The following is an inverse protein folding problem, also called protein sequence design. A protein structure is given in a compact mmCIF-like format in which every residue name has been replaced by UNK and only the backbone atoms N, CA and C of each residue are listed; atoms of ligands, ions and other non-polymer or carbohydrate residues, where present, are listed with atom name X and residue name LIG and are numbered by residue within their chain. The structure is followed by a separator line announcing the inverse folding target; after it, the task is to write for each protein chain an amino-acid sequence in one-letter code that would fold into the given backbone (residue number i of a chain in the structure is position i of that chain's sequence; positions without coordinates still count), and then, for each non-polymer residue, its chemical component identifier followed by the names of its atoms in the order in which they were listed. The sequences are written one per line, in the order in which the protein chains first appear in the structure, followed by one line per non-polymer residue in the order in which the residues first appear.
data_IF_810526246951
#
_entry.id   IF_810526246951
#
_cell.length_a   1.000
_cell.length_b   1.000
_cell.length_c   1.000
_cell.angle_alpha   90.00
_cell.angle_beta   90.00
_cell.angle_gamma   90.00
#
_symmetry.space_group_name_H-M   'P 1'
#
loop_
_entity.id
_entity.type
_entity.pdbx_description
1 polymer ?
#
# COMPACT_ATOMS: atom_id res chain seq x y z
N UNK A 1 14.41 -17.63 0.90
CA UNK A 1 14.53 -15.74 1.21
C UNK A 1 13.99 -15.95 2.67
N UNK A 2 15.35 -15.11 3.54
CA UNK A 2 15.84 -14.95 4.78
C UNK A 2 14.56 -16.14 5.78
N UNK A 3 13.86 -16.02 6.36
CA UNK A 3 13.09 -16.84 7.03
C UNK A 3 12.41 -18.12 6.22
N UNK A 4 12.13 -18.08 4.84
CA UNK A 4 11.01 -18.62 4.23
C UNK A 4 11.94 -19.96 3.51
N UNK A 5 11.78 -20.67 3.05
CA UNK A 5 11.73 -21.55 2.22
C UNK A 5 11.26 -21.95 0.92
N UNK A 6 11.36 -21.43 0.10
CA UNK A 6 10.64 -21.49 -1.22
C UNK A 6 11.14 -22.75 -1.85
N UNK A 7 10.13 -23.33 -2.66
CA UNK A 7 10.17 -24.23 -3.51
C UNK A 7 10.39 -24.03 -4.90
N UNK A 8 10.19 -23.05 -5.34
CA UNK A 8 10.54 -21.97 -6.95
C UNK A 8 10.51 -20.67 -7.02
N UNK A 9 10.99 -20.21 -7.90
CA UNK A 9 11.38 -18.69 -7.64
C UNK A 9 10.07 -17.42 -8.51
N UNK A 10 9.13 -18.59 -8.79
CA UNK A 10 7.87 -17.94 -9.98
C UNK A 10 7.20 -17.29 -8.54
N UNK A 11 6.80 -15.55 -8.87
CA UNK A 11 5.91 -15.41 -7.30
C UNK A 11 4.42 -14.53 -8.34
N UNK A 12 3.42 -14.72 -7.43
CA UNK A 12 2.80 -13.56 -7.88
C UNK A 12 2.88 -12.52 -7.33
N UNK A 13 2.77 -10.88 -8.00
CA UNK A 13 3.18 -10.18 -8.52
C UNK A 13 1.98 -9.46 -7.59
N UNK A 14 2.28 -8.15 -7.18
CA UNK A 14 0.82 -7.30 -5.88
C UNK A 14 -0.37 -6.79 -7.29
N UNK A 15 -1.28 -7.58 -7.14
CA UNK A 15 -2.44 -6.98 -8.43
C UNK A 15 -3.49 -6.14 -7.89
N UNK A 16 -3.60 -5.13 -7.77
CA UNK A 16 -4.86 -4.29 -7.28
C UNK A 16 -6.28 -5.16 -8.20
N UNK A 17 -7.24 -5.31 -7.73
CA UNK A 17 -8.27 -6.14 -8.09
C UNK A 17 -9.76 -5.10 -8.45
N UNK A 18 -9.92 -4.80 -7.18
CA UNK A 18 -11.48 -3.78 -7.01
C UNK A 18 -12.23 -4.45 -6.67
N UNK A 19 -12.13 -5.60 -6.03
CA UNK A 19 -13.36 -6.42 -5.13
C UNK A 19 -13.31 -6.31 -3.99
N UNK A 20 -13.14 -5.50 -2.89
CA UNK A 20 -13.16 -5.80 -1.59
C UNK A 20 -14.06 -4.40 -1.22
N UNK A 21 -15.41 -4.79 -1.45
CA UNK A 21 -16.40 -2.87 -1.30
C UNK A 21 -16.50 -3.03 0.25
N UNK A 22 -15.99 -1.16 0.55
CA UNK A 22 -15.93 -0.63 1.83
C UNK A 22 -14.99 -0.61 2.12
N UNK A 23 -13.53 -0.82 1.41
CA UNK A 23 -12.03 -1.50 1.90
C UNK A 23 -12.01 -2.66 2.51
N UNK A 24 -13.10 -3.61 2.85
CA UNK A 24 -13.20 -4.86 3.50
C UNK A 24 -12.54 -6.29 2.10
N UNK A 25 -12.01 -6.94 2.43
CA UNK A 25 -11.47 -8.04 1.93
C UNK A 25 -12.92 -8.77 1.91
N UNK A 26 -13.07 -9.84 0.94
CA UNK A 26 -14.70 -10.23 0.46
C UNK A 26 -14.26 -12.27 0.65
N UNK A 27 -15.10 -12.52 0.46
CA UNK A 27 -15.14 -14.04 0.56
C UNK A 27 -14.69 -14.62 -0.78
N UNK A 28 -14.72 -14.01 -1.75
CA UNK A 28 -14.02 -14.73 -3.25
C UNK A 28 -12.77 -14.36 -2.83
N UNK A 29 -12.22 -13.81 -2.24
CA UNK A 29 -10.37 -13.50 -2.64
C UNK A 29 -10.13 -14.47 -2.04
N UNK A 30 -10.66 -15.79 -1.18
CA UNK A 30 -10.14 -17.01 -0.89
C UNK A 30 -9.82 -18.15 -1.82
N UNK A 31 -10.89 -17.98 -2.67
CA UNK A 31 -10.81 -18.88 -4.07
C UNK A 31 -9.67 -18.02 -4.79
N UNK A 32 -9.59 -16.83 -5.00
CA UNK A 32 -8.89 -16.31 -6.03
C UNK A 32 -7.24 -16.48 -5.68
N UNK A 33 -7.07 -16.72 -4.46
CA UNK A 33 -5.58 -16.56 -3.79
C UNK A 33 -5.17 -17.64 -3.69
N UNK A 34 -6.38 -18.77 -3.14
CA UNK A 34 -6.02 -20.01 -3.06
C UNK A 34 -5.79 -21.01 -4.35
N UNK A 35 -6.53 -20.55 -5.59
CA UNK A 35 -6.24 -20.87 -6.82
C UNK A 35 -4.57 -20.77 -7.35
N UNK A 36 -4.32 -19.82 -7.14
CA UNK A 36 -2.52 -19.31 -7.51
C UNK A 36 -2.04 -19.88 -6.49
N UNK A 37 -1.87 -20.46 -5.30
CA UNK A 37 -0.95 -21.22 -4.43
C UNK A 37 -0.16 -22.38 -4.82
N UNK A 38 0.90 -22.90 -5.05
CA UNK A 38 1.44 -23.88 -5.28
C UNK A 38 2.08 -24.04 -3.74
N UNK A 39 2.64 -25.06 -2.94
CA UNK A 39 3.34 -25.76 -2.41
C UNK A 39 4.80 -24.91 -2.60
N UNK A 40 4.88 -24.16 -1.44
CA UNK A 40 7.01 -23.79 -1.47
C UNK A 40 6.54 -22.32 -2.09
N UNK A 41 5.67 -21.66 -3.03
CA UNK A 41 4.88 -20.62 -3.54
C UNK A 41 5.37 -19.39 -2.55
N UNK A 42 5.93 -17.98 -3.14
CA UNK A 42 5.59 -16.87 -2.67
C UNK A 42 4.38 -16.00 -3.64
N UNK A 43 3.69 -15.48 -2.51
CA UNK A 43 2.13 -14.74 -2.82
C UNK A 43 2.59 -13.47 -2.64
N UNK A 44 2.18 -11.89 -3.07
CA UNK A 44 2.18 -11.02 -2.60
C UNK A 44 1.13 -10.59 -3.04
N UNK A 45 -0.25 -9.76 -1.95
CA UNK A 45 -1.46 -9.34 -2.06
C UNK A 45 -1.91 -8.01 -2.95
N UNK A 46 -2.54 -8.21 -3.41
CA UNK A 46 -3.06 -6.99 -3.67
C UNK A 46 -3.07 -5.76 -3.05
N UNK A 47 -2.48 -4.42 -3.80
CA UNK A 47 -2.46 -3.44 -2.75
C UNK A 47 -3.41 -2.70 -1.76
N UNK A 48 -2.60 -2.95 -0.58
CA UNK A 48 -3.49 -2.96 0.71
C UNK A 48 -3.54 -1.16 1.71
N UNK A 49 -4.26 -0.67 1.94
CA UNK A 49 -4.16 0.51 2.69
C UNK A 49 -4.15 0.53 3.82
N UNK A 50 -3.16 1.32 4.38
CA UNK A 50 -2.66 1.77 5.90
C UNK A 50 -3.49 2.65 6.75
N UNK A 51 -4.38 3.15 5.83
CA UNK A 51 -5.30 4.07 6.71
C UNK A 51 -6.41 4.24 5.89
N UNK A 52 -7.26 5.24 6.36
CA UNK A 52 -8.41 5.75 5.40
C UNK A 52 -7.86 6.73 4.54
N UNK A 53 -7.17 7.42 5.00
CA UNK A 53 -5.89 8.45 3.49
C UNK A 53 -5.31 7.71 2.51
N UNK A 54 -5.07 6.32 2.62
CA UNK A 54 -4.23 5.66 2.03
C UNK A 54 -4.85 5.56 0.55
N UNK A 55 -6.09 5.43 0.22
CA UNK A 55 -7.00 5.11 -0.66
C UNK A 55 -7.10 5.92 -2.36
N UNK A 56 -7.16 5.22 -3.34
CA UNK A 56 -6.83 6.30 -4.40
C UNK A 56 -7.79 5.56 -5.17
N UNK A 57 -8.71 4.43 -5.33
CA UNK A 57 -9.40 3.55 -6.21
C UNK A 57 -10.26 2.73 -5.30
N UNK A 58 -11.58 2.66 -6.26
CA UNK A 58 -12.82 1.78 -4.97
C UNK A 58 -12.41 0.21 -5.07
N UNK A 59 -13.13 -0.03 -3.81
CA UNK A 59 -13.11 -1.38 -3.78
C UNK A 59 -11.76 -2.01 -3.67
N UNK A 60 -10.69 -1.26 -3.38
CA UNK A 60 -9.42 -1.58 -2.87
C UNK A 60 -9.50 -2.48 -0.98
N UNK A 61 -8.73 -3.15 -0.71
CA UNK A 61 -8.73 -3.77 0.64
C UNK A 61 -8.04 -2.53 1.88
N UNK A 62 -8.31 -2.17 2.68
CA UNK A 62 -7.15 -2.24 4.12
C UNK A 62 -7.59 -3.31 5.02
N UNK A 63 -5.80 -2.54 5.91
CA UNK A 63 -5.87 -3.25 7.06
C UNK A 63 -5.14 -2.46 8.51
N UNK A 64 -5.87 -1.47 8.93
CA UNK A 64 -6.11 -0.58 9.61
C UNK A 64 -7.17 -0.69 10.70
N UNK A 65 -8.75 -1.37 10.36
CA UNK A 65 -9.68 -1.64 11.39
C UNK A 65 -9.43 -3.18 11.51
N UNK A 66 -10.41 -3.87 12.65
CA UNK A 66 -9.96 -4.97 13.35
C UNK A 66 -10.85 -6.06 11.69
N UNK A 67 -12.12 -5.40 11.56
CA UNK A 67 -12.74 -6.19 10.69
C UNK A 67 -12.33 -6.04 9.39
N UNK A 68 -11.16 -5.34 8.76
CA UNK A 68 -10.92 -5.41 7.87
C UNK A 68 -9.16 -6.87 8.36
N UNK A 69 -8.89 -6.92 8.95
CA UNK A 69 -7.68 -7.77 10.03
C UNK A 69 -8.73 -9.22 9.92
N UNK A 70 -9.45 -9.14 10.33
CA UNK A 70 -10.48 -10.44 10.65
C UNK A 70 -10.88 -10.91 9.10
N UNK A 71 -11.55 -10.60 8.05
CA UNK A 71 -11.71 -10.37 7.11
C UNK A 71 -10.36 -11.05 6.23
N UNK A 72 -9.30 -10.39 6.70
CA UNK A 72 -8.07 -10.94 5.88
C UNK A 72 -7.71 -12.83 6.20
N UNK A 73 -8.13 -13.11 7.73
CA UNK A 73 -7.70 -14.13 8.02
C UNK A 73 -8.32 -15.45 7.24
N UNK A 74 -9.03 -15.86 6.72
CA UNK A 74 -9.65 -16.81 5.88
C UNK A 74 -8.98 -16.62 4.34
N UNK A 75 -8.84 -15.51 3.89
CA UNK A 75 -7.90 -15.52 3.12
C UNK A 75 -6.36 -16.03 3.25
N UNK A 76 -5.75 -15.65 4.20
CA UNK A 76 -4.31 -16.09 4.42
C UNK A 76 -4.11 -17.76 4.84
N UNK A 77 -5.23 -17.97 5.72
CA UNK A 77 -5.51 -19.50 5.56
C UNK A 77 -5.50 -20.62 5.02
N UNK A 78 -6.31 -20.02 3.67
CA UNK A 78 -6.52 -20.19 2.16
C UNK A 78 -5.22 -20.65 1.63
N UNK A 79 -3.92 -19.97 1.82
CA UNK A 79 -2.63 -20.26 0.83
C UNK A 79 -1.96 -20.61 1.82
N UNK A 80 -2.05 -20.63 3.26
CA UNK A 80 -1.18 -21.52 4.01
C UNK A 80 -1.52 -23.02 4.20
N UNK A 81 -2.89 -23.08 4.01
CA UNK A 81 -3.63 -24.61 3.92
C UNK A 81 -2.91 -25.81 2.67
N UNK A 82 -2.52 -24.59 1.69
CA UNK A 82 -1.77 -24.91 0.09
C UNK A 82 -0.15 -24.95 0.14
N UNK A 83 0.46 -24.66 1.39
CA UNK A 83 1.93 -24.63 1.79
C UNK A 83 2.41 -23.07 0.67
N UNK A 84 1.78 -22.14 1.03
CA UNK A 84 2.09 -21.09 0.00
C UNK A 84 2.66 -20.04 1.29
N UNK A 85 3.72 -19.40 1.25
CA UNK A 85 4.17 -17.96 1.84
C UNK A 85 3.31 -16.61 0.94
N UNK A 86 2.69 -15.63 2.23
CA UNK A 86 1.80 -14.89 1.71
C UNK A 86 2.27 -13.46 2.24
N UNK A 87 2.92 -12.25 1.70
CA UNK A 87 3.24 -11.32 2.03
C UNK A 87 1.51 -9.99 1.66
N UNK A 88 1.32 -9.56 2.64
CA UNK A 88 1.12 -8.36 2.50
C UNK A 88 1.42 -7.03 1.49
N UNK A 89 1.41 -6.71 0.25
CA UNK A 89 1.79 -5.39 0.41
C UNK A 89 1.09 -4.25 0.93
N UNK A 90 1.43 -3.60 1.83
CA UNK A 90 1.09 -2.32 2.38
C UNK A 90 1.54 -1.16 1.80
N UNK A 91 0.02 -0.21 1.67
CA UNK A 91 0.47 0.98 0.73
C UNK A 91 -0.39 2.58 1.43
N UNK A 92 0.17 3.19 0.55
CA UNK A 92 -0.45 4.74 0.75
C UNK A 92 -0.52 5.54 -0.96
N UNK A 93 -1.66 5.53 -1.38
CA UNK A 93 -1.28 6.52 -2.92
C UNK A 93 -0.95 7.91 -3.10
N UNK A 94 -1.26 8.63 -1.85
CA UNK A 94 -0.44 9.73 -1.90
C UNK A 94 -1.28 10.81 -2.81
N UNK A 95 -0.96 11.19 -3.92
CA UNK A 95 -1.83 12.40 -5.00
C UNK A 95 -2.17 11.30 -5.88
N UNK A 96 -2.39 10.35 -5.95
CA UNK A 96 -2.88 9.43 -7.24
C UNK A 96 -4.17 8.90 -6.57
N UNK A 97 -4.61 10.05 -6.28
CA UNK A 97 -6.13 9.67 -5.34
C UNK A 97 -7.06 11.09 -5.94
N UNK A 98 -8.23 10.94 -5.34
CA UNK A 98 -9.09 11.71 -5.19
C UNK A 98 -10.21 12.00 -4.37
N UNK A 99 -10.30 13.07 -3.81
CA UNK A 99 -11.03 14.03 -2.66
C UNK A 99 -12.62 13.07 -2.15
N UNK A 100 -12.80 11.79 -3.38
CA UNK A 100 -14.02 11.17 -3.46
C UNK A 100 -13.96 9.84 -2.22
N UNK A 101 -12.23 9.37 -2.01
CA UNK A 101 -11.37 8.12 -1.47
C UNK A 101 -11.08 9.05 -0.37
N UNK A 102 -11.19 10.41 -0.06
CA UNK A 102 -10.61 11.15 1.25
C UNK A 102 -11.79 11.09 2.53
N UNK A 103 -11.33 11.02 3.13
CA UNK A 103 -12.09 11.49 4.61
C UNK A 103 -12.52 13.05 4.91
N UNK A 104 -13.85 12.83 4.95
CA UNK A 104 -14.65 14.78 4.32
C UNK A 104 -14.42 15.61 3.20
N UNK A 105 -13.95 14.64 2.01
CA UNK A 105 -13.89 15.31 0.94
C UNK A 105 -12.59 16.01 0.85
N UNK A 106 -11.84 15.79 1.89
CA UNK A 106 -10.28 16.64 1.83
C UNK A 106 -9.64 16.15 0.73
N UNK A 107 -8.61 17.05 0.40
CA UNK A 107 -7.71 16.87 -0.57
C UNK A 107 -6.62 15.45 -0.18
N UNK A 108 -6.35 14.42 -1.38
CA UNK A 108 -5.13 13.85 -0.55
C UNK A 108 -4.12 14.27 -0.30
N UNK A 109 -3.07 13.75 0.33
CA UNK A 109 -2.38 14.51 0.90
C UNK A 109 -0.63 13.78 -0.02
N UNK A 110 0.62 14.90 -0.06
CA UNK A 110 1.85 14.26 -0.77
C UNK A 110 2.98 14.87 -0.16
N UNK A 111 4.28 14.85 -0.68
CA UNK A 111 5.42 15.54 -0.81
C UNK A 111 5.50 16.83 -1.53
N UNK A 112 4.28 17.13 -2.25
CA UNK A 112 3.89 18.50 -3.14
C UNK A 112 2.62 18.59 -3.17
N UNK A 113 2.08 19.70 -3.85
CA UNK A 113 1.24 20.59 -3.55
C UNK A 113 0.86 20.61 -5.03
N UNK A 114 1.24 20.19 -6.31
CA UNK A 114 1.51 20.36 -7.33
C UNK A 114 0.22 18.82 -7.86
N UNK A 115 -0.48 19.42 -8.55
CA UNK A 115 -1.41 18.02 -9.00
C UNK A 115 -0.20 17.50 -10.27
N UNK A 116 -1.16 16.29 -10.16
CA UNK A 116 -0.44 14.95 -11.52
C UNK A 116 -0.88 16.43 -12.44
N UNK A 117 0.40 15.98 -13.71
CA UNK A 117 0.37 16.89 -14.54
C UNK A 117 -0.26 16.21 -16.37
N UNK A 118 -0.35 14.52 -16.04
CA UNK A 118 -0.53 13.95 -17.03
C UNK A 118 -2.22 13.27 -16.93
N UNK A 119 -3.19 14.16 -17.91
CA UNK A 119 -4.34 13.21 -18.07
C UNK A 119 -3.89 11.31 -18.49
N UNK A 120 -4.61 10.77 -17.14
CA UNK A 120 -4.57 9.47 -17.52
C UNK A 120 -5.31 8.85 -18.75
N UNK A 121 -5.10 8.61 -19.85
CA UNK A 121 -6.26 8.03 -21.08
C UNK A 121 -5.81 6.38 -20.64
N UNK A 122 -8.00 6.15 -20.30
CA UNK A 122 -8.29 4.89 -20.10
C UNK A 122 -7.98 3.88 -21.13
N UNK A 123 -7.98 2.70 -20.55
CA UNK A 123 -7.28 1.68 -22.12
C UNK A 123 -8.55 1.61 -22.47
N UNK A 124 -9.50 2.21 -22.74
CA UNK A 124 -11.20 2.74 -23.59
C UNK A 124 -10.62 3.95 -24.31
N UNK A 125 -9.60 4.93 -24.12
CA UNK A 125 -9.68 6.26 -24.80
C UNK A 125 -10.39 7.69 -23.87
N UNK A 126 -10.85 7.11 -22.96
CA UNK A 126 -11.15 8.07 -21.79
C UNK A 126 -10.52 8.93 -21.13
N UNK A 127 -10.53 10.10 -20.92
CA UNK A 127 -9.88 10.71 -20.01
C UNK A 127 -10.33 10.38 -18.57
N UNK A 128 -9.41 10.07 -18.02
CA UNK A 128 -9.31 9.88 -16.29
C UNK A 128 -9.77 11.26 -15.73
N UNK A 129 -10.53 11.21 -15.45
CA UNK A 129 -10.74 12.67 -14.44
C UNK A 129 -9.31 13.16 -13.80
N UNK A 130 -9.61 14.74 -14.08
CA UNK A 130 -8.07 15.06 -13.03
C UNK A 130 -8.15 14.86 -11.79
N UNK A 131 -6.74 14.62 -11.03
CA UNK A 131 -6.84 13.75 -9.85
C UNK A 131 -6.83 14.88 -8.97
N UNK A 132 -8.03 14.93 -7.85
CA UNK A 132 -8.06 15.88 -7.15
C UNK A 132 -6.88 16.63 -6.69
N UNK A 133 -6.19 18.08 -6.70
CA UNK A 133 -4.66 19.19 -6.56
C UNK A 133 -4.51 18.33 -5.14
N UNK A 134 -2.78 17.56 -4.24
CA UNK A 134 -2.80 17.53 -3.33
C UNK A 134 -2.39 18.74 -2.07
N UNK A 135 -2.77 18.22 -1.06
CA UNK A 135 -1.90 19.00 0.13
C UNK A 135 -1.04 18.77 0.32
N UNK A 136 0.33 19.30 0.38
CA UNK A 136 1.59 18.69 1.11
C UNK A 136 1.41 18.43 2.60
N UNK A 137 2.06 17.53 2.77
CA UNK A 137 2.53 16.97 4.02
C UNK A 137 3.19 17.93 4.77
N UNK A 138 2.55 18.43 6.57
CA UNK A 138 3.24 19.20 6.75
C UNK A 138 4.61 18.17 7.96
N UNK A 139 5.36 18.86 8.10
CA UNK A 139 7.09 18.06 8.36
C UNK A 139 6.44 16.84 9.60
N UNK A 140 5.31 17.58 10.41
CA UNK A 140 5.46 16.85 11.80
C UNK A 140 4.09 16.28 11.38
N UNK A 141 3.34 16.04 10.58
CA UNK A 141 2.61 15.05 10.07
C UNK A 141 2.73 13.66 9.77
N UNK A 142 4.29 13.83 9.14
CA UNK A 142 5.00 12.43 8.63
C UNK A 142 5.38 11.18 9.68
N UNK A 143 5.31 11.57 11.26
CA UNK A 143 5.39 10.53 11.63
C UNK A 143 4.62 10.34 12.30
N UNK A 144 2.84 10.50 11.94
CA UNK A 144 1.34 9.52 12.13
C UNK A 144 1.37 8.87 10.53
N UNK A 145 2.05 9.09 9.87
CA UNK A 145 1.95 8.26 8.30
C UNK A 145 3.31 7.03 8.68
N UNK A 146 4.24 7.39 9.02
CA UNK A 146 5.36 6.14 9.87
C UNK A 146 4.05 5.32 10.61
N UNK A 147 3.92 5.89 11.47
CA UNK A 147 2.95 5.03 11.88
C UNK A 147 1.65 4.27 12.29
N UNK A 148 1.36 4.73 10.73
CA UNK A 148 -0.15 4.00 9.95
C UNK A 148 0.41 2.85 9.49
N UNK A 149 1.68 2.70 8.47
CA UNK A 149 2.52 1.48 8.36
C UNK A 149 3.29 0.86 9.12
N UNK A 150 3.46 0.96 10.52
CA UNK A 150 3.69 0.43 11.45
C UNK A 150 2.42 -0.52 12.04
N UNK A 151 1.76 0.44 11.93
CA UNK A 151 0.73 -0.40 12.80
C UNK A 151 -0.15 -1.29 11.59
N UNK A 152 -0.33 -1.26 10.35
CA UNK A 152 -0.61 -1.69 9.12
C UNK A 152 0.16 -3.43 8.91
N UNK A 153 1.21 -3.24 9.44
CA UNK A 153 2.46 -4.28 9.44
C UNK A 153 1.80 -5.51 10.33
N UNK A 154 1.78 -4.61 11.89
CA UNK A 154 1.36 -5.64 13.13
C UNK A 154 0.20 -6.02 12.80
N UNK A 155 -0.96 -5.55 11.75
CA UNK A 155 -2.71 -5.81 11.99
C UNK A 155 -1.82 -7.05 10.37
N UNK A 156 -1.40 -7.08 9.86
CA UNK A 156 -0.77 -7.90 8.83
C UNK A 156 -0.30 -9.09 9.66
N UNK A 157 0.47 -9.16 10.14
CA UNK A 157 0.73 -10.06 11.16
C UNK A 157 -0.07 -11.09 11.78
N UNK A 158 -1.15 -10.27 12.66
CA UNK A 158 -2.48 -10.63 13.56
C UNK A 158 -3.38 -11.04 12.18
N UNK A 159 -3.54 -10.69 11.31
CA UNK A 159 -4.58 -11.25 9.96
C UNK A 159 -3.72 -12.54 9.58
N UNK A 160 -2.35 -13.11 10.02
CA UNK A 160 -1.76 -14.26 9.59
C UNK A 160 -0.36 -14.30 8.76
N UNK A 161 -0.67 -13.15 7.73
CA UNK A 161 0.85 -12.61 7.08
C UNK A 161 1.73 -12.92 7.20
N UNK A 162 2.90 -13.96 6.91
CA UNK A 162 4.61 -14.06 6.82
C UNK A 162 5.03 -13.39 7.13
N UNK A 163 4.14 -12.30 6.21
CA UNK A 163 5.53 -10.46 6.08
C UNK A 163 4.43 -9.52 5.46
N UNK A 164 5.13 -8.07 5.11
CA UNK A 164 4.76 -7.22 4.39
C UNK A 164 6.01 -7.00 3.25
N UNK A 165 5.17 -6.28 2.07
CA UNK A 165 6.02 -5.77 1.12
C UNK A 165 5.16 -4.14 1.31
N UNK A 166 6.24 -3.62 1.67
CA UNK A 166 6.02 -2.02 1.47
C UNK A 166 6.04 -1.20 0.20
N UNK A 167 4.67 -0.91 -0.45
CA UNK A 167 4.73 -0.18 -1.85
C UNK A 167 5.47 1.27 -1.57
N UNK A 168 6.84 1.21 -2.24
CA UNK A 168 7.72 2.03 -2.38
C UNK A 168 7.63 2.66 -3.89
N UNK A 169 7.22 1.95 -4.73
CA UNK A 169 7.01 2.67 -6.32
C UNK A 169 5.77 3.15 -7.49
N UNK A 170 5.40 2.72 -8.46
CA UNK A 170 4.47 3.26 -9.54
C UNK A 170 3.91 4.81 -8.99
N UNK A 171 4.83 5.57 -8.74
CA UNK A 171 4.18 7.04 -8.45
C UNK A 171 3.52 7.08 -6.91
N UNK A 172 3.35 6.39 -5.98
CA UNK A 172 2.69 5.89 -4.57
C UNK A 172 3.71 7.02 -4.29
N UNK A 173 2.95 7.17 -2.72
CA UNK A 173 3.14 8.15 -1.35
C UNK A 173 4.32 8.44 -1.15
N UNK A 174 6.04 7.00 -0.59
CA UNK A 174 6.78 6.74 -1.15
C UNK A 174 7.48 7.64 -1.96
N UNK A 175 7.34 7.17 -3.35
CA UNK A 175 7.86 7.29 -4.50
C UNK A 175 7.71 9.01 -4.67
N UNK A 176 6.69 9.18 -4.35
CA UNK A 176 6.58 10.92 -4.21
C UNK A 176 7.54 11.98 -3.83
N UNK A 177 7.71 11.04 -2.50
CA UNK A 177 9.03 11.76 -1.65
C UNK A 177 10.44 11.48 -2.81
N UNK A 178 10.87 10.29 -2.98
CA UNK A 178 11.71 9.61 -3.84
C UNK A 178 12.30 10.50 -4.44
N UNK A 179 11.20 11.11 -5.87
CA UNK A 179 11.35 11.12 -7.12
C UNK A 179 11.49 13.08 -6.95
N UNK A 180 12.98 13.63 -7.38
CA UNK A 180 12.70 14.77 -7.52
C UNK A 180 12.21 15.50 -8.29
N UNK A 181 11.15 14.74 -9.52
CA UNK A 181 10.32 15.59 -10.43
C UNK A 181 9.28 15.44 -9.50
N UNK A 182 8.61 15.09 -8.34
CA UNK A 182 7.44 15.53 -7.39
C UNK A 182 8.05 15.67 -6.66
N UNK A 183 9.16 15.24 -6.26
CA UNK A 183 9.47 16.30 -4.13
C UNK A 183 10.20 17.77 -4.54
N UNK A 184 9.53 18.96 -4.38
CA UNK A 184 10.23 19.88 -3.94
C UNK A 184 10.07 20.45 -3.05
N UNK A 185 9.90 20.10 -1.72
CA UNK A 185 10.52 20.16 -0.40
C UNK A 185 11.72 20.83 -0.27
N UNK A 186 11.69 21.65 0.29
CA UNK A 186 12.57 22.29 1.08
C UNK A 186 13.16 22.27 2.61
N UNK A 187 12.97 21.24 3.13
CA UNK A 187 13.22 20.70 4.74
C UNK A 187 13.70 19.79 4.35
N UNK A 188 13.80 19.10 5.68
CA UNK A 188 14.95 17.82 5.99
C UNK A 188 13.95 16.13 5.27
N UNK A 189 12.63 16.75 4.59
CA UNK A 189 12.15 15.75 3.39
C UNK A 189 12.75 15.64 1.98
N UNK A 190 13.28 17.14 1.75
CA UNK A 190 13.75 17.45 0.48
C UNK A 190 15.07 17.35 0.04
N UNK A 191 15.14 17.98 -1.54
CA UNK A 191 16.65 18.38 -2.06
C UNK A 191 17.34 17.38 -1.66
N UNK A 192 18.13 16.66 -1.16
CA UNK A 192 19.33 15.81 -1.56
C UNK A 192 18.79 14.19 -1.58
N UNK A 193 19.43 13.08 -1.78
CA UNK A 193 19.06 11.96 -1.76
C UNK A 193 18.47 11.56 -0.69
N UNK A 194 19.43 11.95 -0.01
CA UNK A 194 19.72 11.75 1.95
C UNK A 194 18.22 11.68 2.29
N UNK A 195 17.79 13.27 1.94
CA UNK A 195 16.90 13.50 2.43
C UNK A 195 15.27 12.88 1.83
N UNK A 196 15.56 12.94 0.54
CA UNK A 196 14.15 12.43 -0.23
C UNK A 196 14.14 11.16 0.37
N UNK A 197 14.98 9.98 0.44
CA UNK A 197 14.96 8.42 1.32
C UNK A 197 14.37 8.50 2.48
N UNK A 198 14.62 9.77 3.53
CA UNK A 198 14.14 9.57 4.70
C UNK A 198 13.32 8.84 5.22
N UNK A 199 11.78 9.33 4.26
CA UNK A 199 10.63 9.45 4.58
C UNK A 199 10.57 7.44 4.54
N UNK A 200 11.04 7.14 3.50
CA UNK A 200 11.36 5.20 2.95
C UNK A 200 11.77 4.74 4.30
N UNK A 201 13.42 5.49 4.57
CA UNK A 201 13.47 4.71 5.50
C UNK A 201 13.05 4.55 6.83
N UNK A 202 12.66 5.81 7.43
CA UNK A 202 12.00 5.64 8.57
C UNK A 202 10.78 4.94 8.33
N UNK A 203 9.95 4.54 7.67
CA UNK A 203 8.39 2.84 7.42
C UNK A 203 9.69 2.07 7.38
N UNK A 204 10.68 2.06 7.09
CA UNK A 204 11.31 0.35 6.53
C UNK A 204 11.54 0.34 8.22
N UNK A 205 12.61 1.09 8.93
CA UNK A 205 12.78 0.94 9.72
C UNK A 205 11.76 1.00 11.24
N UNK A 206 11.01 1.27 11.16
CA UNK A 206 9.41 1.16 11.95
C UNK A 206 8.79 0.14 11.67
N UNK A 207 8.50 -0.88 10.41
CA UNK A 207 7.88 -2.13 10.07
C UNK A 207 8.77 -3.01 10.77
N UNK A 208 10.01 -2.59 10.28
CA UNK A 208 11.51 -3.88 10.64
C UNK A 208 11.61 -4.35 12.12
N UNK A 209 11.23 -2.74 13.20
CA UNK A 209 11.12 -2.94 14.27
C UNK A 209 9.61 -3.30 14.97
N UNK A 210 9.08 -3.26 14.13
CA UNK A 210 7.52 -3.74 14.75
C UNK A 210 6.99 -5.51 14.18
N UNK A 211 7.63 -5.95 13.47
CA UNK A 211 7.76 -7.83 13.11
C UNK A 211 8.94 -8.27 12.57
N UNK A 212 10.07 -7.95 12.84
CA UNK A 212 11.44 -8.67 12.14
C UNK A 212 12.05 -8.61 13.56
#
# INVERSE_FOLDING_TARGET
MGKFNLAHRVVLAPLTRQRSYNNVPQPHAVLYYSQRTSNGGLLISEATGVSETAQGFPNTPGIWTKEQVEAWKPIVDAVHAKGGTFFCQIWHVGRVSDSVYQPNGQAPISSTDKPLLTPQIGGDGVEIPQFTPPRRLRTEEIPNIVNHFRLAARNAIEAGFDGVEIHGAHGYLLEQFMKDKANDRTDEYGGSLENRCRFTLEIVEAVANEIA
#
